data_IF_049261820636
#
_entry.id   IF_049261820636
#
_cell.length_a   1.000
_cell.length_b   1.000
_cell.length_c   1.000
_cell.angle_alpha   90.00
_cell.angle_beta   90.00
_cell.angle_gamma   90.00
#
_symmetry.space_group_name_H-M   'P 1'
#
loop_
_entity.id
_entity.type
_entity.pdbx_description
1 polymer ?
#
# COMPACT_ATOMS: atom_id res chain seq x y z
N UNK A 1 5.01 6.32 31.12
CA UNK A 1 3.71 5.99 30.96
C UNK A 1 3.64 4.92 29.85
N UNK A 2 2.94 3.95 29.45
CA UNK A 2 2.77 3.41 28.47
C UNK A 2 1.85 4.27 27.33
N UNK A 3 2.48 4.13 25.79
CA UNK A 3 1.71 4.70 25.21
C UNK A 3 1.24 3.04 24.21
N UNK A 4 -0.61 3.51 24.02
CA UNK A 4 -0.93 2.80 22.77
C UNK A 4 -1.34 3.11 21.91
N UNK A 5 -1.43 1.91 20.90
CA UNK A 5 -1.54 2.48 19.25
C UNK A 5 -2.22 1.35 18.70
N UNK A 6 -3.47 1.37 18.19
CA UNK A 6 -4.27 0.47 17.05
C UNK A 6 -4.02 0.16 15.92
N UNK A 7 -3.52 -0.88 15.51
CA UNK A 7 -2.98 -0.94 14.44
C UNK A 7 -3.91 -1.91 13.34
N UNK A 8 -4.12 -1.26 12.37
CA UNK A 8 -4.67 -2.19 11.33
C UNK A 8 -4.01 -3.34 10.58
N UNK A 9 -4.04 -4.18 10.88
CA UNK A 9 -3.21 -5.41 9.88
C UNK A 9 -3.27 -5.78 8.64
N UNK A 10 -2.91 -5.90 7.79
CA UNK A 10 -3.27 -6.36 6.42
C UNK A 10 -2.28 -7.13 6.17
N UNK A 11 -2.20 -8.33 5.97
CA UNK A 11 -1.06 -8.92 5.50
C UNK A 11 -0.94 -8.86 3.83
N UNK A 12 -2.23 -9.38 3.18
CA UNK A 12 -2.61 -8.70 1.68
C UNK A 12 -2.04 -10.66 1.65
N UNK A 13 -1.34 -10.89 0.61
CA UNK A 13 -1.72 -12.22 -0.94
C UNK A 13 0.23 -12.29 -0.70
N UNK A 14 0.52 -13.16 -0.58
CA UNK A 14 1.90 -14.17 -1.53
C UNK A 14 2.82 -13.90 0.26
N UNK A 15 3.87 -13.64 -0.05
CA UNK A 15 5.10 -13.19 0.33
C UNK A 15 4.40 -12.15 2.15
N UNK A 16 3.27 -11.46 1.71
CA UNK A 16 2.69 -10.88 3.02
C UNK A 16 2.70 -11.48 4.07
N UNK A 17 1.95 -13.00 4.10
CA UNK A 17 1.82 -13.74 4.80
C UNK A 17 3.17 -14.09 5.91
N UNK A 18 4.39 -14.22 5.26
CA UNK A 18 5.25 -14.33 5.46
C UNK A 18 6.12 -13.48 6.61
N UNK A 19 6.26 -11.68 5.50
CA UNK A 19 7.17 -10.81 6.20
C UNK A 19 6.29 -9.92 7.27
N UNK A 20 4.94 -9.91 7.01
CA UNK A 20 4.05 -8.97 8.13
C UNK A 20 4.55 -9.83 9.51
N UNK A 21 4.44 -11.39 9.67
CA UNK A 21 4.25 -11.74 11.37
C UNK A 21 5.64 -11.14 11.87
N UNK A 22 6.79 -11.50 11.10
CA UNK A 22 7.95 -10.87 11.05
C UNK A 22 8.18 -9.41 11.61
N UNK A 23 7.76 -8.62 10.96
CA UNK A 23 7.22 -7.10 11.04
C UNK A 23 6.46 -6.90 12.64
N UNK A 24 5.82 -7.47 12.66
CA UNK A 24 5.13 -7.46 13.59
C UNK A 24 5.92 -8.33 15.42
N UNK A 25 6.56 -9.05 14.91
CA UNK A 25 8.10 -9.39 15.98
C UNK A 25 8.31 -8.33 16.37
N UNK A 26 9.42 -7.54 15.20
CA UNK A 26 10.63 -6.45 15.52
C UNK A 26 9.85 -5.32 16.21
N UNK A 27 8.06 -5.21 15.66
CA UNK A 27 7.71 -4.32 16.32
C UNK A 27 7.23 -4.07 18.22
N UNK A 28 6.74 -5.47 18.25
CA UNK A 28 6.78 -6.23 19.90
C UNK A 28 7.84 -6.26 20.57
N UNK A 29 8.51 -6.42 19.83
CA UNK A 29 10.17 -6.16 20.82
C UNK A 29 10.49 -4.81 20.85
N UNK A 30 10.56 -4.48 20.31
CA UNK A 30 10.37 -2.13 19.98
C UNK A 30 9.52 -1.74 21.18
N UNK A 31 8.41 -2.16 21.20
CA UNK A 31 7.44 -2.06 21.92
C UNK A 31 7.53 -2.06 23.59
N UNK A 32 8.41 -3.27 23.36
CA UNK A 32 8.52 -3.39 25.12
C UNK A 32 9.81 -2.64 25.29
N UNK A 33 10.29 -2.38 24.78
CA UNK A 33 12.18 -1.71 25.12
C UNK A 33 11.22 -0.52 25.64
N UNK A 34 10.39 0.28 24.32
CA UNK A 34 10.63 1.67 24.62
C UNK A 34 9.06 1.96 25.77
N UNK A 35 8.17 1.08 25.84
CA UNK A 35 7.19 1.39 26.40
C UNK A 35 6.03 2.03 25.90
N UNK A 36 5.73 1.17 24.02
CA UNK A 36 4.28 1.17 23.55
C UNK A 36 3.93 -0.18 23.23
N UNK A 37 2.70 -0.15 23.26
CA UNK A 37 2.23 -1.30 23.25
C UNK A 37 1.14 -1.41 21.63
N UNK A 38 0.76 -1.89 20.73
CA UNK A 38 0.05 -2.37 20.07
C UNK A 38 -1.21 -3.13 19.98
N UNK A 39 -1.93 -2.48 19.47
CA UNK A 39 -3.29 -3.37 19.65
C UNK A 39 -3.65 -3.42 17.76
N UNK A 40 -3.35 -4.63 17.64
CA UNK A 40 -3.91 -4.99 16.23
C UNK A 40 -4.69 -5.42 15.96
N UNK A 41 -5.40 -5.17 14.62
CA UNK A 41 -7.27 -5.56 14.48
C UNK A 41 -6.34 -5.87 13.11
N UNK A 42 -6.19 -7.57 13.06
CA UNK A 42 -6.29 -8.57 11.65
C UNK A 42 -7.57 -8.25 10.76
N UNK A 43 -7.04 -7.58 9.34
CA UNK A 43 -8.12 -7.79 8.12
C UNK A 43 -7.22 -9.13 6.96
N UNK A 44 -8.53 -9.94 6.24
CA UNK A 44 -8.05 -10.36 5.40
C UNK A 44 -8.01 -10.28 4.12
N UNK A 45 -7.94 -8.80 3.52
CA UNK A 45 -8.82 -7.94 2.48
C UNK A 45 -7.09 -8.48 1.72
N UNK A 46 -6.83 -8.75 0.37
CA UNK A 46 -6.46 -9.65 -0.25
C UNK A 46 -6.95 -10.09 -1.97
N UNK A 47 -6.03 -10.23 -2.28
CA UNK A 47 -6.72 -11.01 -3.82
C UNK A 47 -7.25 -11.89 -3.86
N UNK A 48 -7.05 -12.85 -2.52
CA UNK A 48 -7.60 -14.09 -2.17
C UNK A 48 -8.97 -13.78 -1.58
N UNK A 49 -9.00 -13.31 -0.96
CA UNK A 49 -10.47 -12.39 -0.65
C UNK A 49 -10.81 -12.25 -1.92
N UNK A 50 -11.05 -11.25 -2.54
CA UNK A 50 -11.51 -11.12 -3.93
C UNK A 50 -12.05 -12.26 -4.83
N UNK A 51 -11.41 -13.72 -4.61
CA UNK A 51 -11.60 -14.90 -5.47
C UNK A 51 -12.57 -15.36 -4.48
N UNK A 52 -12.81 -15.09 -3.46
CA UNK A 52 -13.46 -16.10 -2.30
C UNK A 52 -14.96 -15.25 -2.09
N UNK A 53 -14.94 -13.72 -2.51
CA UNK A 53 -15.80 -12.95 -2.04
C UNK A 53 -16.61 -12.31 -3.13
N UNK A 54 -15.80 -11.59 -3.82
CA UNK A 54 -15.40 -10.99 -5.16
C UNK A 54 -15.55 -9.48 -5.20
N UNK A 55 -14.59 -9.36 -3.78
CA UNK A 55 -14.03 -7.68 -3.52
C UNK A 55 -13.08 -8.19 -2.56
N UNK A 56 -11.97 -7.05 -2.49
CA UNK A 56 -10.71 -6.64 -2.39
C UNK A 56 -10.58 -6.36 -0.55
N UNK A 57 -11.77 -5.97 -0.41
CA UNK A 57 -12.28 -5.37 1.21
C UNK A 57 -13.56 -4.74 1.38
N UNK A 58 -14.06 -5.29 2.31
CA UNK A 58 -15.64 -4.87 2.42
C UNK A 58 -16.22 -2.91 2.00
N UNK A 59 -17.37 -3.03 1.83
CA UNK A 59 -17.56 -1.50 1.09
C UNK A 59 -17.58 -0.49 2.33
N UNK A 60 -17.47 -0.86 3.29
CA UNK A 60 -17.36 -0.22 3.97
C UNK A 60 -15.99 -0.26 5.31
N UNK A 61 -14.61 -1.04 4.05
CA UNK A 61 -13.42 -1.03 4.64
C UNK A 61 -13.18 0.18 5.17
N UNK A 62 -12.77 0.97 4.72
CA UNK A 62 -12.42 1.79 5.16
C UNK A 62 -12.40 2.93 6.24
N UNK A 63 -14.15 2.54 6.45
CA UNK A 63 -14.50 3.27 8.07
C UNK A 63 -13.89 2.27 8.77
N UNK A 64 -13.96 0.79 8.59
CA UNK A 64 -13.61 0.10 9.49
C UNK A 64 -12.02 0.13 10.02
N UNK A 65 -11.26 0.66 9.37
CA UNK A 65 -10.21 1.56 9.55
C UNK A 65 -9.80 2.46 9.70
N UNK A 66 -11.10 3.24 10.08
CA UNK A 66 -10.37 5.36 10.35
C UNK A 66 -10.21 5.32 11.64
N UNK A 67 -10.50 4.16 12.69
CA UNK A 67 -10.19 4.18 13.93
C UNK A 67 -8.61 3.81 14.05
N UNK A 68 -8.14 3.52 13.50
CA UNK A 68 -6.82 3.27 13.61
C UNK A 68 -5.76 4.47 13.98
N UNK A 69 -4.76 4.23 14.46
CA UNK A 69 -3.95 5.36 14.22
C UNK A 69 -2.60 4.81 13.28
N UNK A 70 -2.38 3.77 12.84
CA UNK A 70 -1.74 3.25 11.30
C UNK A 70 -2.63 2.32 10.91
N UNK A 71 -1.81 1.91 9.59
CA UNK A 71 -2.16 0.55 8.64
C UNK A 71 -1.00 -0.13 8.38
N UNK A 72 -0.40 -1.50 8.59
CA UNK A 72 0.78 -2.05 8.65
C UNK A 72 -0.06 -3.54 7.60
N UNK A 73 0.39 -2.54 6.61
CA UNK A 73 0.46 -3.43 4.92
C UNK A 73 1.54 -4.55 4.33
N UNK A 74 0.96 -5.35 4.16
CA UNK A 74 2.53 -6.68 3.77
C UNK A 74 1.77 -6.46 1.69
N UNK A 75 1.84 -7.23 1.76
CA UNK A 75 2.01 -7.61 0.23
C UNK A 75 0.74 -7.52 -0.31
N UNK A 76 0.31 -6.82 -1.61
CA UNK A 76 -0.82 -7.11 -2.65
C UNK A 76 -0.84 -7.26 -3.98
N UNK A 77 -1.01 -8.18 -4.74
CA UNK A 77 -1.02 -9.16 -5.89
C UNK A 77 -1.19 -10.59 -5.51
N UNK A 78 -1.65 -11.04 -6.79
CA UNK A 78 -1.84 -12.49 -7.20
C UNK A 78 -2.11 -13.18 -8.21
N UNK A 79 -1.76 -13.98 -9.00
CA UNK A 79 -1.56 -14.29 -10.10
C UNK A 79 -3.20 -14.24 -10.84
N UNK A 80 -3.37 -14.15 -11.54
CA UNK A 80 -4.82 -14.05 -12.16
C UNK A 80 -5.90 -13.15 -11.54
N UNK A 81 -5.53 -11.93 -10.68
CA UNK A 81 -6.22 -10.90 -10.47
C UNK A 81 -5.30 -9.88 -11.11
N UNK A 82 -6.47 -9.06 -12.01
CA UNK A 82 -5.68 -7.90 -12.73
C UNK A 82 -5.45 -6.42 -11.87
N UNK A 83 -4.56 -6.04 -11.92
CA UNK A 83 -3.74 -4.95 -11.48
C UNK A 83 -5.13 -3.93 -11.03
N UNK A 84 -5.95 -3.46 -12.23
CA UNK A 84 -6.73 -2.32 -11.91
C UNK A 84 -7.74 -3.32 -11.20
N UNK A 85 -7.64 -4.28 -10.07
CA UNK A 85 -8.77 -4.69 -9.67
C UNK A 85 -7.76 -4.93 -8.03
N UNK A 86 -6.58 -5.06 -7.99
CA UNK A 86 -6.41 -5.25 -6.69
C UNK A 86 -5.53 -3.86 -5.88
N UNK A 87 -5.47 -2.64 -7.27
CA UNK A 87 -4.99 -1.33 -6.93
C UNK A 87 -6.55 -0.60 -6.62
N UNK A 88 -7.72 -0.69 -7.32
CA UNK A 88 -8.26 0.01 -7.04
C UNK A 88 -9.52 -0.63 -5.89
N UNK A 89 -9.79 -1.83 -6.07
CA UNK A 89 -10.20 -2.29 -4.68
C UNK A 89 -9.67 -1.98 -3.33
N UNK A 90 -8.46 -1.79 -3.36
CA UNK A 90 -7.93 -1.87 -1.89
C UNK A 90 -6.56 -0.65 -1.42
N UNK A 91 -5.83 -0.46 -2.40
CA UNK A 91 -4.46 0.20 -2.10
C UNK A 91 -5.07 1.20 -2.56
N UNK A 92 -5.71 1.99 -3.43
CA UNK A 92 -6.03 3.23 -3.84
C UNK A 92 -7.20 3.78 -3.51
N UNK A 93 -8.37 3.24 -2.66
CA UNK A 93 -8.98 3.68 -1.99
C UNK A 93 -8.91 4.20 -0.21
N UNK A 94 -7.56 3.45 -0.18
CA UNK A 94 -7.09 3.82 1.75
C UNK A 94 -5.97 5.06 1.18
N UNK A 95 -5.33 4.64 -0.06
CA UNK A 95 -4.48 6.15 0.22
C UNK A 95 -5.00 7.58 -0.10
N UNK A 96 -6.67 6.98 -1.14
CA UNK A 96 -7.12 8.68 -1.30
C UNK A 96 -7.85 9.06 0.26
N UNK A 97 -8.13 8.07 0.75
CA UNK A 97 -9.41 8.27 1.95
C UNK A 97 -8.62 8.80 2.84
N UNK A 98 -7.38 8.77 3.46
CA UNK A 98 -6.79 8.99 4.18
C UNK A 98 -5.59 10.13 3.81
N UNK A 99 -6.01 10.54 2.43
CA UNK A 99 -4.79 11.83 2.16
C UNK A 99 -3.62 11.34 1.75
N UNK A 100 -3.53 10.27 1.61
CA UNK A 100 -1.71 9.68 1.90
C UNK A 100 -0.93 9.96 0.55
N UNK A 101 -0.38 11.02 0.50
CA UNK A 101 -0.07 11.61 -1.26
C UNK A 101 1.37 11.42 -0.87
N UNK A 102 1.87 11.12 0.10
CA UNK A 102 3.26 11.07 -0.04
C UNK A 102 3.83 9.67 0.62
N UNK A 103 4.51 8.95 -0.58
CA UNK A 103 5.15 7.64 -0.46
C UNK A 103 6.72 8.05 -0.23
N UNK A 104 6.81 7.49 0.84
CA UNK A 104 7.88 7.62 1.48
C UNK A 104 8.82 6.36 1.54
N UNK A 105 9.89 5.79 0.33
CA UNK A 105 10.78 4.95 0.69
C UNK A 105 12.23 4.95 0.79
N UNK A 106 12.83 4.71 1.86
CA UNK A 106 14.06 4.33 2.28
C UNK A 106 14.52 2.74 1.26
N UNK A 107 15.32 3.05 0.82
CA UNK A 107 16.29 2.42 -0.32
C UNK A 107 17.42 2.20 0.11
N UNK A 108 18.25 1.10 1.25
CA UNK A 108 19.57 0.78 1.33
C UNK A 108 19.94 -0.82 1.29
N UNK A 109 21.60 -0.99 0.57
CA UNK A 109 21.54 -1.92 0.18
C UNK A 109 22.37 -2.58 1.70
N UNK A 110 21.70 -3.88 2.53
CA UNK A 110 22.19 -4.53 3.70
C UNK A 110 23.39 -5.32 3.23
N UNK A 111 23.91 -5.52 4.29
CA UNK A 111 24.67 -7.04 3.99
C UNK A 111 23.99 -8.10 4.00
N UNK A 112 24.86 -8.93 3.30
CA UNK A 112 24.27 -10.40 3.24
C UNK A 112 23.31 -10.39 1.66
N UNK A 113 22.76 -9.20 1.44
CA UNK A 113 21.60 -9.27 0.45
C UNK A 113 22.12 -8.99 -0.95
N UNK A 114 21.74 -9.54 -2.10
CA UNK A 114 22.50 -9.55 -3.18
C UNK A 114 21.99 -8.10 -4.13
N UNK A 115 22.82 -7.44 -4.46
CA UNK A 115 22.54 -6.41 -5.09
C UNK A 115 22.41 -6.41 -6.94
N UNK A 116 21.28 -6.15 -7.63
CA UNK A 116 21.22 -6.82 -8.93
C UNK A 116 22.19 -5.43 -9.51
N UNK A 117 22.41 -4.58 -9.25
CA UNK A 117 23.37 -3.39 -9.87
C UNK A 117 24.81 -4.06 -9.41
N UNK A 118 25.54 -4.78 -10.64
CA UNK A 118 27.05 -4.79 -10.54
C UNK A 118 27.80 -4.26 -9.49
N UNK A 119 28.75 -4.45 -8.78
CA UNK A 119 29.74 -4.07 -8.15
C UNK A 119 29.32 -3.02 -7.31
N UNK A 120 28.47 -3.11 -6.90
CA UNK A 120 27.82 -2.38 -5.49
C UNK A 120 27.56 -3.24 -4.21
N UNK A 121 28.30 -2.67 -3.42
CA UNK A 121 28.68 -2.93 -1.48
C UNK A 121 27.54 -2.50 -0.89
N UNK A 122 27.38 -3.15 0.32
CA UNK A 122 26.98 -2.36 1.45
C UNK A 122 27.56 -0.99 1.57
N UNK A 123 26.48 -0.01 1.93
CA UNK A 123 26.85 1.70 1.97
C UNK A 123 26.78 2.59 0.66
N UNK A 124 27.29 1.49 -0.46
CA UNK A 124 27.10 2.49 -1.55
C UNK A 124 25.62 2.85 -2.00
N UNK A 125 24.64 2.32 -1.77
CA UNK A 125 23.26 2.62 -1.88
C UNK A 125 22.33 2.72 -0.08
N UNK A 126 22.55 4.21 -0.10
CA UNK A 126 21.11 4.55 0.91
C UNK A 126 20.53 6.20 0.92
N UNK A 127 19.77 6.03 0.31
CA UNK A 127 18.59 7.30 -0.47
C UNK A 127 17.22 6.61 -0.23
N UNK A 128 16.56 8.07 0.49
CA UNK A 128 15.39 7.98 0.33
C UNK A 128 14.76 8.35 -1.12
N UNK A 129 13.41 8.12 -1.92
CA UNK A 129 12.77 8.18 -2.62
C UNK A 129 11.04 8.73 -2.26
N UNK A 130 11.02 9.67 -2.70
CA UNK A 130 9.73 10.32 -2.06
C UNK A 130 8.78 10.58 -3.23
N UNK A 131 7.97 9.83 -3.37
CA UNK A 131 6.86 9.84 -4.35
C UNK A 131 5.59 10.14 -3.87
N UNK A 132 4.81 11.02 -5.08
CA UNK A 132 3.64 11.78 -4.89
C UNK A 132 2.99 10.27 -5.32
N UNK A 133 1.60 10.04 -4.50
CA UNK A 133 0.75 8.44 -4.49
C UNK A 133 -0.45 8.69 -4.73
N UNK A 134 -1.29 10.15 -4.83
CA UNK A 134 -2.79 10.48 -5.28
C UNK A 134 -3.03 11.10 -6.54
N UNK A 135 -2.25 11.85 -7.07
CA UNK A 135 -2.43 12.47 -8.66
C UNK A 135 -1.92 12.28 -9.55
N UNK A 136 -1.90 12.84 -10.56
CA UNK A 136 -1.31 12.16 -12.01
C UNK A 136 -1.99 11.25 -12.57
N UNK A 137 -1.49 9.97 -12.68
CA UNK A 137 -1.92 8.78 -13.13
C UNK A 137 -3.12 8.18 -12.34
N UNK A 138 -2.66 8.42 -11.00
CA UNK A 138 -4.00 7.60 -10.04
C UNK A 138 -5.01 8.94 -9.96
N UNK A 139 -5.10 9.57 -10.40
CA UNK A 139 -6.16 10.77 -10.52
C UNK A 139 -7.57 10.41 -11.48
N UNK A 140 -7.71 9.07 -11.85
CA UNK A 140 -8.71 8.45 -12.44
C UNK A 140 -9.31 9.73 -13.71
N UNK A 141 -9.00 10.49 -14.03
CA UNK A 141 -9.37 11.94 -14.78
C UNK A 141 -9.09 11.36 -16.40
N UNK A 142 -10.42 11.29 -17.03
CA UNK A 142 -10.41 10.83 -18.08
C UNK A 142 -11.94 10.33 -18.39
N UNK A 143 -11.62 10.10 -19.97
CA UNK A 143 -13.29 9.29 -20.43
C UNK A 143 -13.03 9.10 -21.89
N UNK A 144 -13.88 8.00 -22.19
CA UNK A 144 -14.24 8.00 -23.42
C UNK A 144 -15.41 8.31 -24.33
N UNK A 145 -15.25 8.86 -25.82
CA UNK A 145 -15.83 9.52 -26.37
C UNK A 145 -16.65 8.68 -27.20
N UNK A 146 -18.06 8.33 -27.55
CA UNK A 146 -18.51 7.38 -28.88
C UNK A 146 -17.69 5.87 -28.46
N UNK A 147 -18.28 5.69 -27.17
CA UNK A 147 -18.09 4.36 -26.43
C UNK A 147 -18.80 3.03 -27.87
N UNK A 148 -17.98 1.83 -28.04
CA UNK A 148 -18.22 0.91 -28.96
C UNK A 148 -18.68 1.63 -30.37
N UNK A 149 -18.11 2.09 -30.75
CA UNK A 149 -18.57 3.10 -32.31
C UNK A 149 -16.86 3.04 -32.95
N UNK A 150 -17.08 2.85 -34.18
CA UNK A 150 -15.57 3.18 -35.30
C UNK A 150 -15.02 4.36 -34.82
N UNK A 151 -15.30 5.63 -34.32
CA UNK A 151 -15.15 6.86 -33.72
C UNK A 151 -14.37 6.73 -32.44
N UNK A 152 -14.50 5.81 -31.97
CA UNK A 152 -14.50 5.84 -30.43
C UNK A 152 -12.95 6.50 -30.25
N UNK A 153 -13.02 7.56 -29.17
CA UNK A 153 -11.46 8.22 -28.60
C UNK A 153 -12.11 8.16 -27.11
N UNK A 154 -10.63 7.64 -26.58
CA UNK A 154 -10.03 7.63 -25.35
C UNK A 154 -9.64 8.67 -24.99
N UNK A 155 -10.09 9.73 -24.02
CA UNK A 155 -9.26 11.28 -23.89
C UNK A 155 -8.66 10.86 -22.25
N UNK A 156 -7.14 10.81 -22.40
CA UNK A 156 -6.56 10.75 -20.66
C UNK A 156 -6.36 11.88 -20.73
N UNK A 157 -6.62 12.34 -19.05
CA UNK A 157 -5.83 13.87 -19.00
C UNK A 157 -4.66 13.80 -18.50
N UNK A 158 -3.31 14.51 -18.92
CA UNK A 158 -2.45 15.05 -18.58
C UNK A 158 -2.29 14.95 -16.86
N UNK A 159 -0.72 14.98 -16.51
CA UNK A 159 -0.49 15.51 -14.94
C UNK A 159 -1.21 16.54 -14.34
N UNK A 160 -2.08 16.11 -13.45
CA UNK A 160 -2.49 17.09 -12.37
C UNK A 160 -2.17 17.04 -11.35
N UNK A 161 -1.11 17.97 -10.78
CA UNK A 161 -0.72 18.08 -9.68
C UNK A 161 -1.12 19.67 -8.75
N UNK A 162 -1.39 19.21 -7.68
CA UNK A 162 -1.66 20.55 -6.69
C UNK A 162 -0.91 20.97 -6.23
N UNK A 163 -0.55 21.90 -5.53
CA UNK A 163 0.64 22.27 -4.43
C UNK A 163 -0.38 22.49 -3.18
N UNK A 164 0.29 21.17 -2.57
CA UNK A 164 -0.21 21.49 -0.96
C UNK A 164 1.26 21.85 -0.05
N UNK A 165 0.54 22.95 0.74
CA UNK A 165 1.02 23.84 1.84
C UNK A 165 0.78 22.76 3.42
#
# INVERSE_FOLDING_TARGET
>A
MTTNYKIALVPGDGIGHEVVPEGVKVLEKIGGRFGIRFDWDLFDWSCERFHKRGSMMPADGIRQIAGHDAVFLGAVGFPGVPDHVSLWGLLIPIRREFRQYVNLRPVRLFEGVPCPLAGRVPGDIDFYIVRENNEGEYSEIGGVLYAGSEQETVALQGVNLTVRQ
#
